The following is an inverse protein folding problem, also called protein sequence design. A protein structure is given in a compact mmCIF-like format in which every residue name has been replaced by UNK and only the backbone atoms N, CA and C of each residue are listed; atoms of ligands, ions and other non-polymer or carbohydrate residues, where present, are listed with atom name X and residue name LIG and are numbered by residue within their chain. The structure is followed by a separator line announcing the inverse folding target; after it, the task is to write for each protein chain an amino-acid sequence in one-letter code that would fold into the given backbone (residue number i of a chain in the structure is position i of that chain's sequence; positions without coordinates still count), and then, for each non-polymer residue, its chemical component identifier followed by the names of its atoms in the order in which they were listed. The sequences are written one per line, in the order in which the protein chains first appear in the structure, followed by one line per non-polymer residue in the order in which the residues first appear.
data_IF_264611308055
#
_entry.id   IF_264611308055
#
_cell.length_a   1.000
_cell.length_b   1.000
_cell.length_c   1.000
_cell.angle_alpha   90.00
_cell.angle_beta   90.00
_cell.angle_gamma   90.00
#
_symmetry.space_group_name_H-M   'P 1'
#
loop_
_entity.id
_entity.type
_entity.pdbx_description
1 polymer ?
#
# COMPACT_ATOMS: atom_id res chain seq x y z
N UNK A 1 -5.81 13.28 -30.43
CA UNK A 1 -6.23 11.87 -30.26
C UNK A 1 -7.07 12.41 -28.82
N UNK A 2 -8.59 12.22 -28.89
CA UNK A 2 -9.13 12.41 -28.06
C UNK A 2 -8.98 10.96 -26.67
N UNK A 3 -8.76 11.35 -25.31
CA UNK A 3 -8.33 10.16 -24.28
C UNK A 3 -9.84 9.40 -24.03
N UNK A 4 -9.24 8.73 -24.54
CA UNK A 4 -10.22 7.29 -24.41
C UNK A 4 -9.52 6.29 -23.26
N UNK A 5 -10.64 5.66 -22.48
CA UNK A 5 -10.68 4.82 -21.78
C UNK A 5 -10.32 3.40 -22.46
N UNK A 6 -8.89 2.24 -21.74
CA UNK A 6 -8.10 1.25 -21.92
C UNK A 6 -8.92 -0.06 -21.19
N UNK A 7 -9.84 0.14 -20.49
CA UNK A 7 -10.86 -1.14 -20.19
C UNK A 7 -11.15 -1.73 -20.52
N UNK A 8 -11.50 -2.73 -20.91
CA UNK A 8 -12.17 -4.15 -21.04
C UNK A 8 -13.89 -2.88 -20.82
N UNK A 9 -14.53 -3.06 -21.86
CA UNK A 9 -16.12 -2.90 -21.99
C UNK A 9 -16.50 -1.53 -21.26
N UNK A 10 -15.43 -0.70 -21.38
CA UNK A 10 -15.74 1.01 -20.84
C UNK A 10 -15.53 1.65 -22.41
N UNK A 11 -16.64 2.29 -22.45
CA UNK A 11 -16.52 3.16 -23.40
C UNK A 11 -16.66 5.01 -23.29
N UNK A 12 -16.02 5.37 -22.19
CA UNK A 12 -15.75 6.59 -21.77
C UNK A 12 -14.59 7.09 -22.34
N UNK A 13 -15.14 8.27 -22.76
CA UNK A 13 -14.03 9.09 -23.77
C UNK A 13 -14.25 10.50 -23.06
N UNK A 14 -13.11 11.40 -23.38
CA UNK A 14 -12.92 12.48 -22.86
C UNK A 14 -13.91 13.33 -23.95
N UNK A 15 -14.49 13.57 -23.20
CA UNK A 15 -16.04 14.73 -24.17
C UNK A 15 -17.10 15.62 -23.50
N UNK A 16 -17.08 16.56 -23.87
CA UNK A 16 -18.29 17.39 -22.85
C UNK A 16 -19.40 16.33 -21.79
N UNK A 17 -20.06 15.60 -22.32
CA UNK A 17 -20.78 15.40 -21.68
C UNK A 17 -20.03 14.07 -20.14
N UNK A 18 -19.16 13.68 -20.75
CA UNK A 18 -17.87 13.28 -19.60
C UNK A 18 -16.71 14.02 -18.80
N UNK A 19 -17.31 15.44 -18.68
CA UNK A 19 -16.19 16.11 -18.39
C UNK A 19 -15.86 15.93 -16.94
N UNK A 20 -16.93 15.32 -16.12
CA UNK A 20 -16.50 14.78 -14.63
C UNK A 20 -15.13 13.83 -14.35
N UNK A 21 -15.46 13.11 -15.40
CA UNK A 21 -14.05 11.92 -15.23
C UNK A 21 -12.90 12.28 -15.92
N UNK A 22 -12.09 12.39 -14.92
CA UNK A 22 -10.74 12.25 -14.76
C UNK A 22 -9.96 11.11 -15.93
N UNK A 23 -8.92 11.33 -16.25
CA UNK A 23 -8.45 10.20 -17.47
C UNK A 23 -6.86 10.04 -17.25
N UNK A 24 -6.36 9.33 -16.45
CA UNK A 24 -4.86 8.51 -15.70
C UNK A 24 -4.14 7.95 -16.97
N UNK A 25 -3.09 8.58 -17.09
CA UNK A 25 -1.80 7.67 -17.52
C UNK A 25 -1.46 6.40 -16.74
N UNK A 26 -1.11 5.44 -17.28
CA UNK A 26 -0.81 4.54 -16.19
C UNK A 26 0.88 4.68 -15.75
N UNK A 27 0.98 3.90 -14.97
CA UNK A 27 2.44 4.68 -14.07
C UNK A 27 3.09 4.23 -15.12
N UNK A 28 4.65 5.24 -15.02
CA UNK A 28 6.10 4.79 -15.56
C UNK A 28 6.68 4.35 -15.19
N UNK A 29 7.56 3.16 -15.09
CA UNK A 29 9.05 2.57 -15.16
C UNK A 29 9.76 3.50 -14.49
N UNK A 30 9.82 4.78 -13.79
CA UNK A 30 11.14 5.56 -13.68
C UNK A 30 11.39 5.43 -12.40
N UNK A 31 10.35 5.09 -11.57
CA UNK A 31 11.10 4.77 -9.94
C UNK A 31 10.57 3.73 -9.50
N UNK A 32 11.31 2.75 -8.67
CA UNK A 32 10.87 1.77 -8.07
C UNK A 32 9.43 1.26 -7.55
N UNK A 33 8.79 2.29 -7.01
CA UNK A 33 7.41 2.65 -6.72
C UNK A 33 6.65 2.91 -7.62
N UNK A 34 6.97 3.49 -8.35
CA UNK A 34 6.30 3.73 -9.93
C UNK A 34 6.21 2.69 -10.86
N UNK A 35 7.07 1.78 -10.72
CA UNK A 35 7.40 0.31 -11.37
C UNK A 35 6.24 -0.63 -10.71
N UNK A 36 6.72 -0.60 -9.63
CA UNK A 36 5.70 -1.79 -8.61
C UNK A 36 4.51 -1.17 -8.75
N UNK A 37 3.87 -0.24 -9.13
CA UNK A 37 2.59 0.40 -9.63
C UNK A 37 1.90 0.15 -10.65
N UNK A 38 2.63 -0.24 -11.36
CA UNK A 38 2.77 -0.33 -13.03
C UNK A 38 2.14 -1.82 -13.27
N UNK A 39 3.03 -2.33 -12.75
CA UNK A 39 2.49 -4.21 -12.67
C UNK A 39 1.24 -4.52 -12.26
N UNK A 40 0.69 -3.92 -10.90
CA UNK A 40 -0.34 -3.69 -10.17
C UNK A 40 -1.15 -3.50 -11.38
N UNK A 41 -1.37 -2.12 -11.96
CA UNK A 41 -2.32 -1.51 -12.83
C UNK A 41 -2.47 -2.12 -14.32
N UNK A 42 -1.32 -2.64 -14.82
CA UNK A 42 -1.25 -3.90 -16.04
C UNK A 42 -1.77 -4.44 -15.73
N UNK A 43 -1.68 -5.73 -14.25
CA UNK A 43 -2.16 -6.76 -13.88
C UNK A 43 -3.88 -6.82 -13.42
N UNK A 44 -4.10 -5.63 -12.89
CA UNK A 44 -5.35 -5.38 -12.61
C UNK A 44 -6.60 -4.95 -13.89
N UNK A 45 -5.72 -4.67 -15.12
CA UNK A 45 -6.47 -4.05 -16.51
C UNK A 45 -6.63 -5.33 -17.03
N UNK A 46 -6.37 -6.27 -17.18
CA UNK A 46 -5.97 -7.77 -17.57
C UNK A 46 -6.51 -7.59 -18.99
N UNK A 47 -5.59 -6.87 -19.58
CA UNK A 47 -5.69 -6.66 -21.22
C UNK A 47 -4.62 -7.30 -21.92
N UNK A 48 -5.07 -8.27 -22.96
CA UNK A 48 -3.75 -9.37 -23.74
C UNK A 48 -3.58 -8.60 -24.76
N UNK A 49 -2.65 -9.10 -25.24
CA UNK A 49 -2.15 -8.84 -26.73
C UNK A 49 -1.24 -7.28 -27.01
N UNK A 50 -1.39 -6.13 -25.32
CA UNK A 50 -0.87 -4.68 -26.17
C UNK A 50 0.41 -4.51 -25.96
N UNK A 51 1.24 -3.86 -26.68
CA UNK A 51 2.62 -3.90 -26.36
C UNK A 51 2.97 -2.51 -25.49
N UNK A 52 4.24 -1.95 -24.69
CA UNK A 52 4.44 -1.28 -24.12
C UNK A 52 4.25 0.31 -25.14
N UNK A 53 4.59 0.54 -25.87
CA UNK A 53 3.88 1.93 -26.53
C UNK A 53 2.39 1.96 -26.38
N UNK A 54 1.53 0.89 -26.89
CA UNK A 54 -0.14 0.82 -26.36
C UNK A 54 -0.10 1.31 -24.57
N UNK A 55 0.68 0.61 -23.71
CA UNK A 55 0.14 0.85 -22.19
C UNK A 55 0.70 2.25 -21.97
N UNK A 56 2.00 3.13 -22.68
CA UNK A 56 2.62 4.11 -22.18
C UNK A 56 1.42 5.80 -22.67
N UNK A 57 0.53 4.99 -23.86
CA UNK A 57 -0.55 5.99 -24.27
C UNK A 57 -1.49 5.66 -23.54
N UNK A 58 -2.06 4.35 -22.68
CA UNK A 58 -3.51 4.12 -22.37
C UNK A 58 -3.53 5.03 -21.49
N UNK A 59 -5.03 5.41 -21.21
CA UNK A 59 -5.68 5.76 -20.20
C UNK A 59 -6.51 5.32 -19.50
N UNK A 60 -6.61 5.01 -18.26
CA UNK A 60 -7.75 4.83 -17.51
C UNK A 60 -8.95 5.75 -16.93
N UNK A 61 -9.79 5.71 -16.88
CA UNK A 61 -11.12 7.12 -16.63
C UNK A 61 -11.18 6.33 -14.96
N UNK A 62 -11.25 7.88 -14.25
CA UNK A 62 -11.74 7.50 -12.45
C UNK A 62 -12.67 6.41 -12.62
N UNK A 63 -13.65 5.74 -13.57
CA UNK A 63 -14.65 4.99 -13.16
C UNK A 63 -13.82 3.77 -12.53
N UNK A 64 -13.12 3.48 -12.68
CA UNK A 64 -12.03 2.61 -12.39
C UNK A 64 -11.47 2.40 -11.15
N UNK A 65 -11.34 3.51 -10.30
CA UNK A 65 -11.46 3.91 -8.78
C UNK A 65 -12.28 3.74 -8.22
N UNK A 66 -12.47 3.42 -6.57
CA UNK A 66 -13.45 3.05 -5.74
C UNK A 66 -14.39 4.25 -5.57
N UNK A 67 -13.14 5.49 -5.17
CA UNK A 67 -13.56 6.57 -4.42
C UNK A 67 -13.65 7.56 -6.11
N UNK A 68 -13.36 7.02 -7.18
CA UNK A 68 -13.55 7.56 -8.31
C UNK A 68 -12.62 8.88 -8.55
N UNK A 69 -11.09 8.65 -7.66
CA UNK A 69 -9.88 9.13 -8.17
C UNK A 69 -8.85 8.24 -7.56
N UNK A 70 -7.52 8.06 -8.39
CA UNK A 70 -6.67 7.69 -8.16
C UNK A 70 -6.05 8.03 -6.59
N UNK A 71 -5.44 7.06 -6.21
CA UNK A 71 -4.41 8.08 -4.81
C UNK A 71 -2.72 7.30 -5.02
N UNK A 72 -1.92 8.42 -4.77
CA UNK A 72 -0.62 8.17 -5.26
C UNK A 72 -0.36 7.29 -3.17
N UNK A 73 -0.62 7.15 -2.82
CA UNK A 73 -0.34 6.27 -1.71
C UNK A 73 -0.51 4.76 -1.67
N UNK A 74 0.40 4.29 -1.46
CA UNK A 74 0.39 2.75 -1.68
C UNK A 74 -0.57 1.95 -0.48
N UNK A 75 -0.97 2.62 0.65
CA UNK A 75 -1.56 1.96 1.72
C UNK A 75 -3.21 2.57 1.06
N UNK A 76 -3.54 3.03 0.43
CA UNK A 76 -5.12 3.63 -0.24
C UNK A 76 -5.20 2.59 -0.66
N UNK A 77 -6.64 2.66 -1.32
CA UNK A 77 -7.70 1.50 -2.22
C UNK A 77 -7.39 1.88 -3.26
N UNK A 78 -7.36 3.15 -3.64
CA UNK A 78 -7.43 3.76 -4.76
C UNK A 78 -5.70 3.93 -5.41
N UNK A 79 -5.09 2.95 -4.75
CA UNK A 79 -3.81 2.39 -5.15
C UNK A 79 -3.71 2.07 -6.74
N UNK A 80 -4.40 1.26 -6.75
CA UNK A 80 -4.36 0.19 -7.93
C UNK A 80 -5.88 0.49 -8.13
N UNK A 81 -6.60 0.49 -9.79
CA UNK A 81 -7.69 0.35 -10.10
C UNK A 81 -8.31 -0.95 -9.74
N UNK A 82 -9.48 -1.45 -9.19
CA UNK A 82 -10.03 -2.40 -8.89
C UNK A 82 -11.54 -2.54 -9.55
N UNK A 83 -12.14 -1.58 -10.31
CA UNK A 83 -13.31 -1.70 -10.83
C UNK A 83 -13.49 -2.25 -12.08
N UNK A 84 -13.82 -3.36 -12.15
CA UNK A 84 -14.01 -3.71 -13.38
C UNK A 84 -15.09 -4.90 -13.54
N UNK A 85 -15.30 -4.42 -15.02
CA UNK A 85 -16.92 -5.41 -15.01
C UNK A 85 -16.22 -6.98 -15.10
N UNK A 86 -15.24 -7.69 -14.76
CA UNK A 86 -14.98 -8.72 -14.61
C UNK A 86 -14.68 -9.14 -13.31
N UNK A 87 -14.78 -8.17 -12.10
CA UNK A 87 -14.37 -8.43 -10.98
C UNK A 87 -15.20 -7.89 -10.00
N UNK A 88 -16.13 -8.95 -9.07
CA UNK A 88 -17.24 -8.43 -7.89
C UNK A 88 -15.77 -7.77 -7.20
N UNK A 89 -16.69 -6.64 -7.15
CA UNK A 89 -16.60 -5.34 -5.96
C UNK A 89 -17.80 -5.95 -4.35
N UNK A 90 -16.79 -6.38 -3.72
CA UNK A 90 -17.56 -6.35 -2.15
C UNK A 90 -17.74 -5.16 -1.50
N UNK A 91 -18.43 -4.35 -1.47
CA UNK A 91 -18.73 -3.29 -1.10
C UNK A 91 -18.15 -3.42 1.01
N UNK A 92 -18.37 -4.21 1.70
CA UNK A 92 -17.97 -4.47 2.77
C UNK A 92 -16.47 -3.82 3.22
N UNK A 93 -15.75 -4.44 2.00
CA UNK A 93 -14.56 -4.67 2.15
C UNK A 93 -13.58 -3.69 1.71
N UNK A 94 -14.28 -2.65 0.94
CA UNK A 94 -13.86 -1.88 0.82
C UNK A 94 -14.36 -0.33 1.88
N UNK A 95 -15.41 -0.53 2.31
CA UNK A 95 -15.35 0.34 3.48
C UNK A 95 -14.69 0.33 4.70
N UNK A 96 -13.93 -1.09 4.71
CA UNK A 96 -13.38 -1.53 6.14
C UNK A 96 -11.56 -1.24 5.86
N UNK A 97 -11.38 -1.19 4.54
CA UNK A 97 -10.32 -0.50 4.14
C UNK A 97 -10.14 0.89 4.47
N UNK A 98 -11.25 1.61 3.57
CA UNK A 98 -10.91 3.00 3.38
C UNK A 98 -11.22 3.49 5.02
N UNK A 99 -11.93 3.02 6.18
CA UNK A 99 -11.37 3.11 7.48
C UNK A 99 -10.11 2.97 8.19
N UNK A 100 -9.47 1.97 7.91
CA UNK A 100 -8.44 1.67 8.30
C UNK A 100 -7.27 2.64 7.64
N UNK A 101 -7.28 3.18 6.36
CA UNK A 101 -6.52 4.55 5.87
C UNK A 101 -6.87 5.30 6.66
N UNK A 102 -8.04 5.94 6.78
CA UNK A 102 -8.10 6.74 7.51
C UNK A 102 -7.65 7.07 8.84
N UNK A 103 -7.70 6.09 9.80
CA UNK A 103 -7.01 5.61 11.07
C UNK A 103 -6.02 5.92 11.04
N UNK A 104 -5.24 5.59 10.15
CA UNK A 104 -3.92 5.50 9.79
C UNK A 104 -3.11 6.93 10.06
N UNK A 105 -3.87 7.73 8.48
CA UNK A 105 -3.75 8.82 8.50
C UNK A 105 -3.85 9.97 9.23
N UNK A 106 -5.27 9.68 10.21
CA UNK A 106 -5.34 10.35 11.86
C UNK A 106 -4.11 10.16 12.46
N UNK A 107 -3.37 9.13 12.72
CA UNK A 107 -2.59 8.88 13.77
C UNK A 107 -1.19 9.39 13.14
N UNK A 108 -0.70 9.58 11.69
CA UNK A 108 0.03 10.07 11.31
C UNK A 108 0.25 11.64 11.42
N UNK A 109 -0.66 12.23 11.26
CA UNK A 109 -0.77 13.58 11.51
C UNK A 109 -0.92 14.18 12.77
N UNK A 110 -1.46 13.18 13.80
CA UNK A 110 -1.20 13.25 15.44
C UNK A 110 0.20 13.67 16.15
N UNK A 111 0.69 12.10 14.86
CA UNK A 111 2.64 12.49 15.07
C UNK A 111 3.07 13.43 14.84
N UNK A 112 2.87 14.02 13.23
CA UNK A 112 3.38 15.15 12.93
C UNK A 112 3.23 16.33 13.62
N UNK A 113 2.22 16.53 14.21
CA UNK A 113 1.70 17.72 14.99
C UNK A 113 2.20 17.81 16.20
N UNK A 114 2.23 16.40 17.09
CA UNK A 114 3.26 16.07 18.39
C UNK A 114 4.73 16.64 18.25
N UNK A 115 5.34 16.14 17.07
CA UNK A 115 6.77 15.92 16.52
C UNK A 115 6.85 17.80 16.31
N UNK A 116 6.25 18.68 16.14
CA UNK A 116 6.69 19.78 16.08
C UNK A 116 6.14 20.78 17.05
N UNK A 117 6.31 19.96 18.43
CA UNK A 117 6.28 20.14 19.49
C UNK A 117 7.92 19.77 20.51
N UNK A 118 8.52 19.07 19.81
CA UNK A 118 9.70 18.27 20.01
C UNK A 118 10.95 18.81 19.34
N UNK A 119 11.35 19.89 19.70
CA UNK A 119 13.28 20.50 19.62
C UNK A 119 13.26 21.52 20.68
N UNK A 120 14.62 21.43 20.77
CA UNK A 120 15.88 20.40 20.69
C UNK A 120 16.35 19.92 22.35
N UNK A 121 16.46 18.89 22.26
CA UNK A 121 17.73 18.22 23.69
C UNK A 121 18.99 18.95 22.72
N UNK A 122 19.21 20.14 23.30
CA UNK A 122 20.39 21.04 22.74
C UNK A 122 21.49 20.39 23.59
N UNK A 123 23.14 20.24 23.57
CA UNK A 123 23.65 20.00 24.37
C UNK A 123 24.41 18.73 25.12
N UNK A 124 24.24 17.66 24.63
CA UNK A 124 24.98 16.38 25.94
C UNK A 124 26.36 15.91 24.60
N UNK A 125 27.79 16.19 25.06
CA UNK A 125 28.56 16.44 23.97
C UNK A 125 29.23 15.13 23.52
N UNK A 126 29.67 15.48 22.18
CA UNK A 126 30.38 14.29 21.19
C UNK A 126 30.54 13.31 21.80
N UNK A 127 29.41 12.00 21.59
CA UNK A 127 29.35 10.78 22.01
C UNK A 127 30.41 10.26 20.82
N UNK A 128 31.88 9.66 21.07
CA UNK A 128 32.53 9.31 20.16
C UNK A 128 31.98 7.73 19.98
N UNK A 129 32.12 6.77 18.74
CA UNK A 129 32.06 5.42 18.88
C UNK A 129 32.23 4.71 19.58
N UNK A 130 32.65 4.78 20.34
CA UNK A 130 33.97 3.28 21.38
C UNK A 130 33.21 2.97 22.62
N UNK A 131 32.15 3.36 22.79
CA UNK A 131 31.76 3.11 24.01
C UNK A 131 30.22 2.64 23.92
N UNK A 132 29.96 1.74 23.19
CA UNK A 132 28.56 0.85 22.20
C UNK A 132 29.66 -0.77 22.71
N UNK A 133 30.82 -1.14 23.04
CA UNK A 133 31.76 -2.07 23.32
C UNK A 133 31.61 -2.96 24.98
N UNK A 134 30.94 -1.87 25.47
CA UNK A 134 31.45 -2.61 26.82
C UNK A 134 30.08 -2.92 27.68
N UNK A 135 29.14 -3.06 26.94
CA UNK A 135 27.48 -3.53 27.54
C UNK A 135 27.46 -4.99 26.70
N UNK A 136 28.13 -5.50 26.57
CA UNK A 136 28.50 -7.17 25.94
C UNK A 136 28.85 -8.34 27.05
N UNK A 137 28.69 -7.71 28.19
CA UNK A 137 29.40 -8.41 29.72
C UNK A 137 28.24 -8.28 30.70
N UNK A 138 26.67 -8.23 30.20
CA UNK A 138 25.82 -8.77 30.96
C UNK A 138 24.73 -9.87 30.36
N UNK A 139 25.02 -11.01 31.64
CA UNK A 139 24.95 -12.39 31.31
C UNK A 139 23.22 -12.39 31.41
N UNK A 140 22.54 -12.36 29.76
CA UNK A 140 21.00 -12.71 29.99
C UNK A 140 20.80 -14.15 30.10
N UNK A 141 21.75 -14.60 31.80
CA UNK A 141 21.33 -15.78 32.09
C UNK A 141 19.86 -16.40 31.69
N UNK A 142 19.04 -17.23 30.62
CA UNK A 142 17.62 -17.14 30.75
C UNK A 142 16.93 -16.38 29.50
N UNK A 143 17.72 -16.73 28.76
CA UNK A 143 16.06 -16.60 27.23
C UNK A 143 16.44 -17.90 26.46
N UNK A 144 15.42 -17.89 26.66
CA UNK A 144 14.73 -19.04 26.56
C UNK A 144 15.40 -19.49 24.81
N UNK A 145 15.89 -20.85 24.87
CA UNK A 145 16.48 -21.17 23.19
C UNK A 145 15.29 -20.86 22.15
N UNK A 146 15.53 -20.47 21.01
CA UNK A 146 14.42 -21.03 19.60
C UNK A 146 13.93 -22.20 19.63
N UNK A 147 14.77 -23.32 20.30
CA UNK A 147 14.08 -24.34 20.52
C UNK A 147 13.27 -24.93 21.46
N UNK A 148 13.45 -23.90 22.55
CA UNK A 148 12.09 -23.76 23.63
C UNK A 148 10.61 -22.97 23.00
N UNK A 149 10.91 -21.87 22.33
CA UNK A 149 9.92 -21.13 21.81
C UNK A 149 9.18 -21.88 20.92
N UNK A 150 9.91 -22.98 19.80
CA UNK A 150 8.83 -23.65 19.07
C UNK A 150 7.92 -24.71 19.91
N UNK A 151 8.93 -25.45 20.86
CA UNK A 151 7.99 -26.35 21.33
C UNK A 151 6.77 -26.10 22.45
N UNK A 152 6.61 -24.77 22.48
CA UNK A 152 5.53 -24.25 23.57
C UNK A 152 4.64 -23.85 22.40
N UNK A 153 5.05 -23.51 21.09
CA UNK A 153 4.23 -22.99 20.07
C UNK A 153 3.14 -24.71 19.70
N UNK A 154 3.66 -25.79 19.89
CA UNK A 154 3.78 -26.69 19.06
C UNK A 154 2.78 -27.10 20.33
N UNK A 155 3.08 -27.17 21.32
CA UNK A 155 2.32 -27.90 22.34
C UNK A 155 0.74 -27.25 22.61
N UNK A 156 0.74 -25.43 22.24
CA UNK A 156 -0.74 -25.13 22.33
C UNK A 156 -1.45 -25.52 21.38
N UNK A 157 -0.46 -25.73 20.00
CA UNK A 157 -1.11 -26.37 18.96
C UNK A 157 -2.31 -27.87 19.22
N UNK A 158 -1.58 -28.35 19.88
CA UNK A 158 -1.97 -29.66 20.65
C UNK A 158 -3.10 -29.98 21.23
N UNK A 159 -3.15 -28.60 22.27
CA UNK A 159 -4.17 -28.50 23.12
C UNK A 159 -5.14 -28.51 22.24
N UNK A 160 -5.63 -27.29 21.27
CA UNK A 160 -6.22 -26.63 20.57
C UNK A 160 -7.14 -28.53 19.94
N UNK A 161 -6.27 -28.78 19.26
CA UNK A 161 -6.97 -30.25 18.65
C UNK A 161 -7.75 -31.58 19.38
N UNK A 162 -7.47 -31.55 21.12
CA UNK A 162 -7.97 -32.55 21.18
C UNK A 162 -9.36 -31.87 22.94
N UNK A 163 -9.89 -30.53 22.07
CA UNK A 163 -11.07 -30.05 22.47
C UNK A 163 -12.09 -29.94 21.57
N UNK A 164 -11.73 -30.56 20.68
CA UNK A 164 -13.09 -30.83 19.62
C UNK A 164 -12.86 -32.29 19.32
#
# INVERSE_FOLDING_TARGET
MPDVCCAYGCTNRRTLANAHLSFYRIPTNKSESGANRRDKWVAAIKREKWNVKQINNARLCSAHFTTGKKSDDPCHIDYVPTVFSFKKTHGKQIKASLERYERSKKRQRTLSSNESILLPIHEVGSFNETKINELVEGDCLNCPSENEITQRAVEIAKKRTKNL
#
